data_IF_404186545177
#
_entry.id   IF_404186545177
#
_cell.length_a   1.000
_cell.length_b   1.000
_cell.length_c   1.000
_cell.angle_alpha   90.00
_cell.angle_beta   90.00
_cell.angle_gamma   90.00
#
_symmetry.space_group_name_H-M   'P 1'
#
loop_
_entity.id
_entity.type
_entity.pdbx_description
1 polymer ?
#
# COMPACT_ATOMS: atom_id res chain seq x y z
N UNK A 1 -14.09 13.65 -12.75
CA UNK A 1 -13.11 14.57 -11.73
C UNK A 1 -11.78 14.13 -11.96
N UNK A 2 -10.33 13.97 -12.16
CA UNK A 2 -9.43 13.07 -12.38
C UNK A 2 -9.01 13.24 -10.55
N UNK A 3 -8.87 12.46 -9.94
CA UNK A 3 -7.86 12.38 -8.63
C UNK A 3 -6.51 12.54 -9.05
N UNK A 4 -6.34 13.25 -7.60
CA UNK A 4 -4.92 14.22 -8.20
C UNK A 4 -4.29 12.74 -6.88
N UNK A 5 -3.86 12.53 -7.37
CA UNK A 5 -2.84 11.27 -7.12
C UNK A 5 -1.48 11.14 -6.74
N UNK A 6 -1.39 11.35 -5.48
CA UNK A 6 0.05 12.00 -4.40
C UNK A 6 0.72 11.21 -4.26
N UNK A 7 1.77 10.87 -4.02
CA UNK A 7 2.54 9.62 -3.16
C UNK A 7 2.07 9.52 -1.78
N UNK A 8 2.35 10.50 -1.25
CA UNK A 8 1.27 10.19 -0.11
C UNK A 8 0.01 9.47 0.42
N UNK A 9 -0.95 10.24 -0.96
CA UNK A 9 -2.51 9.99 -0.86
C UNK A 9 -2.31 7.91 -1.67
N UNK A 10 -1.32 8.02 -2.07
CA UNK A 10 -1.63 6.49 -3.02
C UNK A 10 -1.17 5.98 -1.64
N UNK A 11 0.00 5.79 -0.90
CA UNK A 11 0.86 5.88 0.75
C UNK A 11 -0.97 4.74 1.31
N UNK A 12 -1.60 6.05 1.50
CA UNK A 12 -2.67 5.76 2.55
C UNK A 12 -3.79 4.82 2.03
N UNK A 13 -4.02 4.98 0.53
CA UNK A 13 -5.00 4.04 -0.06
C UNK A 13 -4.42 2.75 0.08
N UNK A 14 -3.04 2.57 -0.33
CA UNK A 14 -2.32 1.37 -0.26
C UNK A 14 -2.87 0.38 1.63
N UNK A 15 -2.63 1.03 2.55
CA UNK A 15 -2.52 1.08 3.89
C UNK A 15 -4.42 0.90 3.72
N UNK A 16 -5.27 1.12 3.51
CA UNK A 16 -6.20 1.54 3.88
C UNK A 16 -6.98 0.25 3.11
N UNK A 17 -5.96 -0.35 2.09
CA UNK A 17 -6.33 -1.72 1.42
C UNK A 17 -5.68 -3.13 2.33
N UNK A 18 -4.77 -3.10 2.59
CA UNK A 18 -4.44 -3.92 4.00
C UNK A 18 -5.52 -3.92 5.43
N UNK A 19 -5.69 -2.90 5.89
CA UNK A 19 -6.43 -2.73 6.80
C UNK A 19 -7.50 -2.85 6.76
N UNK A 20 -8.47 -1.72 6.05
CA UNK A 20 -10.22 -2.23 5.35
C UNK A 20 -10.77 -3.08 4.84
N UNK A 21 -9.71 -3.73 3.65
CA UNK A 21 -10.17 -4.62 2.48
C UNK A 21 -9.32 -5.83 3.01
N UNK A 22 -8.83 -6.23 3.67
CA UNK A 22 -8.36 -7.49 4.17
C UNK A 22 -8.21 -7.18 5.43
N UNK A 23 -8.59 -6.26 6.34
CA UNK A 23 -8.54 -6.70 8.05
C UNK A 23 -7.08 -7.20 8.09
N UNK A 24 -5.82 -6.69 8.12
CA UNK A 24 -4.82 -7.00 8.44
C UNK A 24 -4.37 -5.98 9.33
N UNK A 25 -3.51 -6.90 10.57
CA UNK A 25 -2.84 -5.98 11.35
C UNK A 25 -1.19 -5.87 11.27
N UNK A 26 -0.55 -5.00 11.92
CA UNK A 26 0.45 -4.82 12.00
C UNK A 26 1.10 -6.11 12.01
N UNK A 27 2.20 -6.54 11.04
CA UNK A 27 3.15 -7.46 11.24
C UNK A 27 2.90 -8.96 10.28
N UNK A 28 1.44 -8.24 9.73
CA UNK A 28 1.30 -8.95 8.73
C UNK A 28 1.48 -8.69 7.20
N UNK A 29 1.42 -9.91 6.34
CA UNK A 29 1.93 -9.65 4.92
C UNK A 29 1.19 -9.69 3.40
N UNK A 30 0.85 -8.81 2.83
CA UNK A 30 0.71 -8.84 2.36
C UNK A 30 1.23 -9.27 0.24
N UNK A 31 0.78 -9.60 -0.42
CA UNK A 31 1.83 -10.08 -1.75
C UNK A 31 1.39 -8.47 -2.74
N UNK A 32 2.32 -8.67 -3.89
CA UNK A 32 1.96 -7.90 -4.63
C UNK A 32 0.59 -7.86 -5.17
N UNK A 33 0.65 -9.54 -5.95
CA UNK A 33 -0.84 -9.90 -6.56
C UNK A 33 -2.02 -9.31 -6.36
N UNK A 34 -2.22 -9.47 -4.78
CA UNK A 34 -3.41 -8.79 -4.10
C UNK A 34 -3.53 -7.88 -4.49
N UNK A 35 -2.99 -6.78 -4.90
CA UNK A 35 -3.10 -5.58 -5.28
C UNK A 35 -3.45 -5.16 -6.86
N UNK A 36 -2.81 -5.98 -7.54
CA UNK A 36 -3.00 -6.32 -9.35
C UNK A 36 -4.60 -5.82 -9.69
N UNK A 37 -5.12 -6.59 -9.03
CA UNK A 37 -7.05 -6.25 -9.23
C UNK A 37 -7.56 -5.04 -8.79
N UNK A 38 -7.47 -4.91 -7.08
CA UNK A 38 -7.55 -3.64 -6.32
C UNK A 38 -7.67 -2.48 -6.70
N UNK A 39 -6.17 -2.25 -7.33
CA UNK A 39 -5.65 -1.26 -7.61
C UNK A 39 -6.67 -0.20 -8.65
N UNK A 40 -6.38 -1.01 -9.79
CA UNK A 40 -7.07 -0.48 -11.04
C UNK A 40 -8.62 -0.41 -10.59
N UNK A 41 -9.35 -1.18 -10.05
CA UNK A 41 -10.69 -1.13 -9.70
C UNK A 41 -10.63 0.28 -8.77
N UNK A 42 -10.12 1.19 -7.70
CA UNK A 42 -9.75 2.11 -7.15
C UNK A 42 -9.55 3.12 -7.82
N UNK A 43 -9.53 3.41 -9.26
CA UNK A 43 -9.26 4.34 -10.18
C UNK A 43 -8.13 4.83 -10.38
N UNK A 44 -6.82 4.33 -9.51
CA UNK A 44 -5.57 4.32 -9.77
C UNK A 44 -4.65 3.85 -10.66
N UNK A 45 -3.52 4.48 -11.42
CA UNK A 45 -2.83 3.98 -12.22
C UNK A 45 -1.84 3.17 -12.06
N UNK A 46 -1.22 2.34 -12.46
CA UNK A 46 -0.10 1.07 -11.90
C UNK A 46 0.80 2.02 -11.47
N UNK A 47 1.64 3.20 -12.36
CA UNK A 47 2.90 4.21 -11.58
C UNK A 47 2.28 4.92 -10.43
N UNK A 48 1.09 4.77 -10.15
CA UNK A 48 0.71 5.86 -8.61
C UNK A 48 0.64 4.92 -7.84
N UNK A 49 0.60 3.12 -7.86
CA UNK A 49 0.76 1.81 -6.86
C UNK A 49 2.31 1.89 -6.55
N UNK A 50 3.00 2.04 -7.67
CA UNK A 50 4.98 2.11 -7.31
C UNK A 50 5.37 3.48 -6.78
N UNK A 51 4.86 4.59 -6.50
CA UNK A 51 4.96 6.07 -6.14
C UNK A 51 4.52 5.86 -4.89
N UNK A 52 3.57 5.58 -4.77
CA UNK A 52 2.40 5.12 -2.94
C UNK A 52 3.25 4.49 -2.01
N UNK A 53 3.70 3.44 -3.26
CA UNK A 53 4.40 2.00 -2.19
C UNK A 53 6.23 3.05 -1.93
N UNK A 54 6.18 3.28 -2.74
CA UNK A 54 8.29 3.88 -2.01
C UNK A 54 7.82 4.87 -1.15
N UNK A 55 6.56 5.44 -1.04
CA UNK A 55 6.56 6.45 -0.01
C UNK A 55 6.13 5.91 1.53
N UNK A 56 5.32 4.74 1.45
CA UNK A 56 5.34 4.05 2.40
C UNK A 56 6.18 3.17 2.87
N UNK A 57 7.37 2.96 2.30
CA UNK A 57 8.38 2.53 3.05
C UNK A 57 8.99 3.04 3.12
N UNK A 58 9.39 4.13 2.44
CA UNK A 58 10.35 4.86 2.87
C UNK A 58 10.12 5.96 4.49
N UNK A 59 8.34 5.88 4.41
CA UNK A 59 7.87 6.48 5.78
C UNK A 59 8.00 5.30 6.78
N UNK A 60 8.33 3.99 6.51
CA UNK A 60 8.73 3.30 7.44
C UNK A 60 7.17 2.69 7.40
N UNK A 61 6.09 2.88 6.85
CA UNK A 61 4.82 2.05 6.90
C UNK A 61 4.78 0.75 6.55
N UNK A 62 5.75 0.20 5.28
CA UNK A 62 5.35 -1.42 5.07
C UNK A 62 7.01 -1.23 4.78
N UNK A 63 7.30 -2.54 4.89
CA UNK A 63 8.97 -3.38 4.78
C UNK A 63 8.69 -4.00 3.48
N UNK A 64 9.68 -3.73 2.43
CA UNK A 64 9.58 -4.58 1.44
C UNK A 64 10.19 -6.08 1.79
N UNK A 65 9.82 -6.84 1.79
CA UNK A 65 10.44 -8.79 1.88
C UNK A 65 11.43 -9.03 0.70
N UNK A 66 12.17 -9.79 1.04
CA UNK A 66 13.15 -10.64 0.23
C UNK A 66 12.33 -10.95 -0.75
N UNK A 67 12.53 -10.51 -2.49
CA UNK A 67 11.96 -11.53 -3.50
C UNK A 67 10.86 -10.26 -4.09
N UNK A 68 10.97 -9.15 -3.52
CA UNK A 68 10.12 -7.85 -4.07
C UNK A 68 8.67 -8.36 -4.83
N UNK A 69 7.91 -9.20 -4.02
CA UNK A 69 6.87 -9.35 -4.20
C UNK A 69 5.77 -9.62 -3.03
N UNK A 70 6.42 -9.48 -2.08
CA UNK A 70 5.55 -9.29 -0.63
C UNK A 70 5.82 -8.08 0.04
N UNK A 71 4.60 -7.42 1.02
CA UNK A 71 5.14 -6.30 2.00
C UNK A 71 4.76 -6.85 3.31
N UNK A 72 5.10 -5.97 4.36
CA UNK A 72 4.78 -6.44 5.37
C UNK A 72 4.06 -5.13 6.05
N UNK A 73 2.88 -5.26 6.84
CA UNK A 73 2.12 -3.62 7.33
C UNK A 73 3.48 -3.77 8.77
N UNK A 74 3.96 -2.95 8.76
CA UNK A 74 4.38 -2.25 10.06
C UNK A 74 3.59 -2.02 11.27
N UNK A 75 3.85 -1.56 12.12
CA UNK A 75 3.02 -1.13 13.61
C UNK A 75 2.83 0.58 12.86
N UNK A 76 3.90 1.21 12.79
CA UNK A 76 3.73 2.41 12.41
C UNK A 76 2.83 2.73 10.97
N UNK A 77 2.69 1.86 9.99
CA UNK A 77 1.75 1.90 9.21
C UNK A 77 0.21 1.36 9.94
N UNK A 78 0.01 0.78 10.76
CA UNK A 78 -1.21 0.18 11.02
C UNK A 78 -1.40 1.39 11.99
N UNK A 79 -0.97 2.23 12.31
CA UNK A 79 -0.97 3.63 13.62
C UNK A 79 -1.52 4.67 12.60
N UNK A 80 -0.12 4.81 11.96
CA UNK A 80 0.02 6.51 11.14
C UNK A 80 -0.68 6.31 9.59
N UNK A 81 -0.80 5.05 9.54
CA UNK A 81 -1.00 5.09 7.77
C UNK A 81 -2.30 5.38 7.81
#
# INVERSE_FOLDING_TARGET
MAILATPEKCAHEILAIFVWHFGLRAGEVLRRNSFRVLWPQRGYRPKDFKAGLQFAIDSGWLELLPGDNSYRLTRSGFTDG
#
